data_IF_241112154073
#
_entry.id   IF_241112154073
#
_cell.length_a   1.000
_cell.length_b   1.000
_cell.length_c   1.000
_cell.angle_alpha   90.00
_cell.angle_beta   90.00
_cell.angle_gamma   90.00
#
_symmetry.space_group_name_H-M   'P 1'
#
loop_
_entity.id
_entity.type
_entity.pdbx_description
1 polymer ?
#
# COMPACT_ATOMS: atom_id res chain seq x y z
N UNK A 1 64.11 14.95 30.20
CA UNK A 1 62.66 15.55 30.50
C UNK A 1 62.06 16.12 28.96
N UNK A 2 62.67 15.96 27.71
CA UNK A 2 62.43 16.17 26.67
C UNK A 2 61.30 15.20 26.20
N UNK A 3 61.98 13.63 26.21
CA UNK A 3 61.17 12.86 25.86
C UNK A 3 60.21 12.17 26.81
N UNK A 4 59.87 12.34 28.11
CA UNK A 4 58.91 11.97 28.39
C UNK A 4 58.12 12.71 28.44
N UNK A 5 57.76 13.62 27.65
CA UNK A 5 56.28 14.62 28.29
C UNK A 5 56.12 14.53 26.67
N UNK A 6 56.97 14.05 25.08
CA UNK A 6 55.99 13.31 24.33
C UNK A 6 55.93 12.07 24.22
N UNK A 7 56.24 10.95 25.25
CA UNK A 7 55.31 9.86 25.24
C UNK A 7 53.75 10.30 26.29
N UNK A 8 53.74 11.03 27.03
CA UNK A 8 52.31 11.39 27.13
C UNK A 8 51.59 11.63 26.36
N UNK A 9 51.85 12.82 25.07
CA UNK A 9 50.68 13.39 24.25
C UNK A 9 50.79 12.47 23.33
N UNK A 10 51.56 11.20 23.22
CA UNK A 10 51.65 9.91 22.05
C UNK A 10 50.64 8.98 23.16
N UNK A 11 50.64 8.77 24.58
CA UNK A 11 49.52 8.43 25.22
C UNK A 11 48.44 8.83 25.14
N UNK A 12 48.03 10.24 25.62
CA UNK A 12 46.55 10.66 25.27
C UNK A 12 46.34 10.63 24.46
N UNK A 13 46.83 10.79 23.06
CA UNK A 13 46.14 10.95 21.96
C UNK A 13 45.91 9.10 21.48
N UNK A 14 46.49 8.57 21.98
CA UNK A 14 45.62 6.74 21.63
C UNK A 14 44.94 6.55 22.68
N UNK A 15 44.50 6.91 23.67
CA UNK A 15 43.46 6.99 24.74
C UNK A 15 42.25 7.94 23.93
N UNK A 16 42.27 8.99 23.39
CA UNK A 16 41.58 9.65 22.44
C UNK A 16 40.98 8.55 21.23
N UNK A 17 41.89 8.25 20.46
CA UNK A 17 41.27 7.61 19.43
C UNK A 17 40.43 6.34 20.14
N UNK A 18 41.14 5.44 20.93
CA UNK A 18 40.31 4.34 21.70
C UNK A 18 39.24 4.73 22.30
N UNK A 19 38.43 5.93 22.77
CA UNK A 19 37.44 6.55 23.14
C UNK A 19 36.33 6.74 21.90
N UNK A 20 37.16 7.41 21.01
CA UNK A 20 36.34 7.88 19.77
C UNK A 20 36.03 6.48 18.85
N UNK A 21 36.70 5.59 19.00
CA UNK A 21 36.80 3.83 17.96
C UNK A 21 35.59 3.47 18.79
N UNK A 22 35.53 3.47 20.14
CA UNK A 22 34.47 2.94 21.38
C UNK A 22 32.66 3.56 21.10
N UNK A 23 33.01 4.99 20.91
CA UNK A 23 31.96 5.85 20.78
C UNK A 23 31.13 5.57 19.47
N UNK A 24 31.83 5.04 18.64
CA UNK A 24 32.08 5.36 16.64
C UNK A 24 31.35 3.70 16.60
N UNK A 25 31.63 2.58 17.18
CA UNK A 25 31.05 1.24 17.40
C UNK A 25 29.29 0.95 18.09
N UNK A 26 29.34 2.25 18.98
CA UNK A 26 28.16 2.36 19.72
C UNK A 26 27.44 3.43 19.08
N UNK A 27 27.44 4.19 18.23
CA UNK A 27 26.98 4.70 16.72
C UNK A 27 26.70 3.74 15.41
N UNK A 28 27.35 2.73 15.53
CA UNK A 28 27.40 1.73 14.45
C UNK A 28 26.26 0.65 14.88
N UNK A 29 26.14 0.49 16.38
CA UNK A 29 25.47 -0.75 16.99
C UNK A 29 24.32 -0.07 16.64
N UNK A 30 23.99 1.00 17.35
CA UNK A 30 22.62 2.31 17.07
C UNK A 30 21.93 1.98 15.99
N UNK A 31 22.44 2.14 14.93
CA UNK A 31 22.29 2.22 13.29
C UNK A 31 21.55 1.03 12.84
N UNK A 32 22.48 0.09 13.43
CA UNK A 32 21.49 -1.51 13.15
C UNK A 32 20.24 -2.28 13.91
N UNK A 33 19.64 -0.97 14.76
CA UNK A 33 18.56 -1.31 15.76
C UNK A 33 17.36 -0.94 14.31
N UNK A 34 17.16 -2.11 13.37
CA UNK A 34 15.59 -2.05 12.96
C UNK A 34 14.30 -1.55 13.28
N UNK A 35 14.80 -0.34 13.05
CA UNK A 35 13.55 0.39 13.07
C UNK A 35 12.02 -0.32 13.06
N UNK A 36 11.55 -0.96 14.03
CA UNK A 36 10.25 -1.44 14.50
C UNK A 36 9.31 -0.26 13.68
N UNK A 37 8.40 -0.60 12.75
CA UNK A 37 7.23 -0.02 12.55
C UNK A 37 6.21 -0.18 13.73
N UNK A 38 6.00 1.37 14.78
CA UNK A 38 5.65 1.05 15.88
C UNK A 38 4.04 0.58 16.29
N UNK A 39 3.36 -0.15 15.38
CA UNK A 39 2.15 -0.29 15.48
C UNK A 39 1.51 -1.75 15.50
N UNK A 40 1.15 -2.19 16.44
CA UNK A 40 0.70 -3.56 17.09
C UNK A 40 -0.16 -4.29 15.59
N UNK A 41 -1.17 -3.63 14.82
CA UNK A 41 -1.98 -4.07 13.77
C UNK A 41 -1.87 -3.41 12.73
N UNK A 42 -2.23 -3.75 11.54
CA UNK A 42 -2.74 -2.94 10.64
C UNK A 42 -4.26 -3.09 9.61
N UNK A 43 -5.40 -2.31 9.30
CA UNK A 43 -6.24 -2.43 8.95
C UNK A 43 -6.31 -1.50 7.52
N UNK A 44 -6.65 -2.70 6.54
CA UNK A 44 -6.45 -1.76 5.13
C UNK A 44 -7.97 -2.18 4.47
N UNK A 45 -8.03 -0.84 3.41
CA UNK A 45 -9.60 -0.25 3.03
C UNK A 45 -9.11 0.01 1.68
N UNK A 46 -9.03 -0.99 0.58
CA UNK A 46 -9.15 -0.38 -0.85
C UNK A 46 -9.26 -1.57 -1.97
N UNK A 47 -8.68 -1.44 -2.96
CA UNK A 47 -8.87 -2.29 -4.18
C UNK A 47 -7.91 -3.61 -4.37
N UNK A 48 -8.03 -3.84 -6.01
CA UNK A 48 -7.19 -5.05 -6.45
C UNK A 48 -5.56 -4.27 -6.16
N UNK A 49 -4.85 -2.83 -5.85
CA UNK A 49 -3.98 -2.56 -5.56
C UNK A 49 -3.29 -3.20 -4.33
N UNK A 50 -3.98 -3.42 -3.23
CA UNK A 50 -4.02 -3.72 -1.82
C UNK A 50 -4.85 -5.60 -1.06
N UNK A 51 -5.76 -5.86 -2.53
CA UNK A 51 -6.57 -6.99 -1.67
C UNK A 51 -5.32 -8.01 -1.88
N UNK A 52 -5.31 -9.05 -1.09
CA UNK A 52 -4.68 -9.83 -0.56
C UNK A 52 -5.07 -11.82 -0.61
N UNK A 53 -6.48 -11.29 -1.41
CA UNK A 53 -7.50 -12.46 -1.32
C UNK A 53 -8.75 -12.24 -1.02
N UNK A 54 -9.37 -11.05 -0.59
CA UNK A 54 -11.25 -11.04 -0.52
C UNK A 54 -11.93 -10.72 -1.45
N UNK A 55 -11.18 -10.47 -2.99
CA UNK A 55 -11.97 -10.78 -4.20
C UNK A 55 -12.16 -12.53 -4.26
N UNK A 56 -11.42 -13.33 -4.43
CA UNK A 56 -10.43 -14.39 -4.26
C UNK A 56 -11.88 -15.64 -3.41
N UNK A 57 -12.29 -15.45 -2.22
CA UNK A 57 -12.40 -15.47 -1.44
C UNK A 57 -14.16 -15.50 -1.53
N UNK A 58 -14.34 -14.29 -1.79
CA UNK A 58 -15.90 -13.71 -1.93
C UNK A 58 -16.54 -14.17 -3.23
N UNK A 59 -15.71 -14.55 -4.39
CA UNK A 59 -16.36 -14.41 -5.69
C UNK A 59 -15.56 -15.75 -6.32
N UNK A 60 -14.08 -15.76 -6.94
CA UNK A 60 -13.96 -16.53 -7.63
C UNK A 60 -12.39 -16.47 -7.60
N UNK A 61 -11.84 -17.88 -7.36
CA UNK A 61 -10.48 -18.15 -7.73
C UNK A 61 -9.62 -16.72 -8.63
N UNK A 62 -8.76 -16.29 -8.15
CA UNK A 62 -7.86 -15.33 -9.32
C UNK A 62 -6.97 -16.69 -9.58
N UNK A 63 -6.61 -16.65 -11.25
CA UNK A 63 -5.39 -17.67 -11.13
C UNK A 63 -4.67 -17.50 -12.10
N UNK A 64 -3.67 -18.14 -12.28
CA UNK A 64 -2.23 -17.92 -13.25
C UNK A 64 -2.45 -17.15 -14.13
N UNK A 65 -1.54 -15.98 -14.34
CA UNK A 65 -0.21 -16.10 -13.76
C UNK A 65 0.25 -15.22 -12.51
N UNK A 66 -0.96 -15.13 -11.50
CA UNK A 66 -0.98 -14.47 -10.01
C UNK A 66 -0.44 -15.15 -9.48
N UNK A 67 0.74 -15.05 -8.29
CA UNK A 67 1.24 -15.55 -7.64
C UNK A 67 2.73 -16.33 -7.90
N UNK A 68 2.43 -16.46 -9.30
CA UNK A 68 3.63 -17.83 -9.15
C UNK A 68 5.30 -17.37 -9.20
N UNK A 69 5.62 -16.20 -8.99
CA UNK A 69 6.69 -15.39 -8.85
C UNK A 69 7.54 -15.54 -7.41
N UNK A 70 6.37 -15.18 -6.43
CA UNK A 70 6.66 -15.33 -5.22
C UNK A 70 6.12 -16.74 -3.97
N UNK A 71 4.78 -16.90 -4.34
CA UNK A 71 4.37 -17.98 -4.19
C UNK A 71 4.30 -19.23 -4.60
N UNK A 72 4.72 -19.52 -5.95
CA UNK A 72 4.65 -20.61 -6.94
C UNK A 72 3.37 -20.84 -7.29
N UNK A 73 1.78 -20.52 -6.69
CA UNK A 73 0.77 -20.99 -7.07
C UNK A 73 -0.40 -19.16 -7.10
N UNK A 74 -1.12 -19.32 -7.21
CA UNK A 74 -2.58 -18.71 -7.08
C UNK A 74 -2.66 -18.25 -5.94
N UNK A 75 -2.40 -17.03 -5.43
CA UNK A 75 -2.16 -16.69 -4.36
C UNK A 75 -3.60 -15.84 -3.50
N UNK A 76 -4.68 -15.76 -4.79
CA UNK A 76 -5.87 -14.89 -4.57
C UNK A 76 -5.79 -13.01 -4.89
N UNK A 77 -4.64 -12.89 -4.78
CA UNK A 77 -4.20 -11.80 -5.43
C UNK A 77 -4.21 -11.61 -6.87
N UNK A 78 -4.12 -9.92 -7.69
CA UNK A 78 -3.85 -9.97 -8.47
C UNK A 78 -2.41 -8.87 -8.90
N UNK A 79 -1.60 -9.95 -8.55
CA UNK A 79 -0.44 -10.19 -8.74
C UNK A 79 0.17 -11.46 -8.46
N UNK A 80 1.29 -11.25 -9.48
CA UNK A 80 2.43 -12.66 -9.48
C UNK A 80 3.28 -12.96 -8.18
N UNK A 81 3.54 -11.60 -7.50
CA UNK A 81 3.56 -11.61 -6.18
C UNK A 81 3.58 -11.43 -4.98
N UNK A 82 4.38 -10.31 -4.52
CA UNK A 82 3.63 -9.62 -3.25
C UNK A 82 2.82 -8.14 -3.81
N UNK A 83 2.37 -7.86 -2.53
CA UNK A 83 1.58 -6.48 -2.78
C UNK A 83 2.17 -5.12 -2.23
N UNK A 84 2.01 -3.91 -2.24
CA UNK A 84 2.37 -2.82 -1.95
C UNK A 84 1.75 -2.49 -0.33
N UNK A 85 1.79 -3.55 0.59
CA UNK A 85 1.00 -3.59 1.87
C UNK A 85 1.53 -3.72 2.80
N UNK A 86 3.19 -3.45 2.60
CA UNK A 86 4.59 -4.00 3.77
C UNK A 86 4.99 -3.13 4.32
N UNK A 87 4.43 -2.93 5.61
CA UNK A 87 4.86 -2.68 6.64
C UNK A 87 5.58 -3.35 7.89
N UNK A 88 6.65 -3.23 8.50
CA UNK A 88 7.26 -4.44 9.17
C UNK A 88 5.97 -5.00 9.94
N UNK A 89 5.09 -5.38 10.15
CA UNK A 89 3.77 -6.53 10.41
C UNK A 89 3.68 -8.00 9.48
N UNK A 90 3.37 -8.60 10.04
CA UNK A 90 3.19 -10.12 9.63
C UNK A 90 2.16 -9.52 7.90
N UNK A 91 1.98 -10.69 6.85
CA UNK A 91 1.19 -10.32 6.38
C UNK A 91 -0.54 -10.55 6.54
N UNK A 92 -1.10 -9.33 5.85
CA UNK A 92 -2.30 -9.43 6.37
C UNK A 92 -2.80 -9.75 5.69
N UNK A 93 -3.84 -11.32 6.60
CA UNK A 93 -5.08 -12.19 5.88
C UNK A 93 -6.48 -11.07 5.31
N UNK A 94 -6.68 -11.74 4.15
CA UNK A 94 -8.14 -11.07 3.23
C UNK A 94 -9.26 -11.31 4.65
N UNK A 95 -10.16 -10.37 4.57
CA UNK A 95 -11.03 -10.32 6.19
C UNK A 95 -12.36 -11.69 5.19
N UNK A 96 -11.97 -11.95 4.19
CA UNK A 96 -12.94 -12.56 3.58
C UNK A 96 -13.05 -14.25 4.10
N UNK A 97 -11.36 -14.30 4.04
CA UNK A 97 -11.17 -15.64 4.09
C UNK A 97 -11.14 -16.57 5.42
N UNK A 98 -11.54 -17.39 5.19
CA UNK A 98 -12.21 -17.77 6.69
C UNK A 98 -11.42 -19.19 7.09
N UNK A 99 -10.53 -19.64 6.08
CA UNK A 99 -9.99 -20.61 6.28
C UNK A 99 -8.62 -20.47 6.96
N UNK A 100 -8.10 -20.56 8.28
CA UNK A 100 -6.81 -20.95 8.65
C UNK A 100 -6.26 -19.10 8.58
N UNK A 101 -6.80 -18.10 8.81
CA UNK A 101 -6.14 -16.80 8.76
C UNK A 101 -6.73 -16.36 10.17
N UNK A 102 -5.02 -15.64 10.41
CA UNK A 102 -5.00 -15.04 11.21
C UNK A 102 -5.12 -13.55 11.72
N UNK A 103 -5.82 -12.81 12.30
CA UNK A 103 -5.69 -11.84 12.56
C UNK A 103 -5.71 -11.11 13.79
N UNK A 104 -4.66 -11.64 14.58
CA UNK A 104 -3.95 -11.01 16.07
C UNK A 104 -2.88 -9.76 15.16
N UNK A 105 -2.61 -9.69 14.10
CA UNK A 105 -1.75 -8.25 13.63
C UNK A 105 -2.76 -7.11 12.72
N UNK A 106 -3.98 -7.59 12.49
CA UNK A 106 -4.57 -6.64 11.65
C UNK A 106 -5.52 -7.55 10.75
N UNK A 107 -6.20 -6.98 9.69
CA UNK A 107 -7.11 -7.60 8.44
C UNK A 107 -7.10 -6.74 6.90
N UNK A 108 -6.88 -7.59 6.13
CA UNK A 108 -7.74 -6.45 5.31
C UNK A 108 -8.31 -6.71 4.29
N UNK A 109 -9.28 -5.59 4.40
CA UNK A 109 -10.60 -5.53 3.48
C UNK A 109 -10.72 -4.72 2.53
N UNK A 110 -9.64 -4.84 1.74
CA UNK A 110 -9.57 -4.10 0.44
C UNK A 110 -10.22 -5.70 -0.19
N UNK A 111 -10.92 -5.23 -2.01
CA UNK A 111 -11.05 -6.55 -2.47
C UNK A 111 -11.01 -5.62 -3.92
N UNK A 112 -10.63 -6.50 -4.90
CA UNK A 112 -10.43 -6.32 -6.68
C UNK A 112 -11.66 -5.29 -6.72
N UNK A 113 -11.43 -4.22 -7.67
CA UNK A 113 -12.28 -3.50 -8.20
C UNK A 113 -13.60 -2.46 -7.72
N UNK A 114 -12.94 -2.29 -6.27
CA UNK A 114 -13.86 -1.53 -5.28
C UNK A 114 -13.49 -0.35 -5.45
N UNK A 115 -14.72 0.48 -5.32
CA UNK A 115 -14.72 1.84 -5.72
C UNK A 115 -15.17 2.41 -4.26
N UNK A 116 -14.98 3.87 -4.02
CA UNK A 116 -15.48 4.59 -2.61
C UNK A 116 -16.83 4.56 -3.18
N UNK A 117 -17.53 4.77 -4.31
CA UNK A 117 -18.64 4.58 -4.23
C UNK A 117 -19.39 4.10 -5.51
N UNK A 118 -20.89 3.56 -4.89
CA UNK A 118 -21.62 2.48 -5.77
C UNK A 118 -21.85 3.73 -7.17
N UNK A 119 -22.25 3.25 -7.94
CA UNK A 119 -21.77 2.03 -8.81
C UNK A 119 -20.14 1.91 -9.39
N UNK A 120 -19.63 1.06 -9.36
CA UNK A 120 -18.64 0.79 -9.71
C UNK A 120 -18.01 -1.20 -10.13
N UNK A 121 -16.64 -1.53 -10.45
CA UNK A 121 -16.83 -2.45 -11.02
C UNK A 121 -17.25 -3.75 -9.40
N UNK A 122 -17.06 -3.39 -8.78
CA UNK A 122 -17.22 -4.17 -7.43
C UNK A 122 -18.55 -3.98 -6.50
N UNK A 123 -18.76 -5.10 -5.97
CA UNK A 123 -20.10 -4.59 -4.80
C UNK A 123 -19.36 -4.20 -3.69
N UNK A 124 -17.86 -4.73 -3.62
CA UNK A 124 -17.93 -4.26 -2.38
C UNK A 124 -17.01 -2.79 -2.04
N UNK A 125 -17.79 -1.49 -2.37
CA UNK A 125 -17.47 -0.46 -2.11
C UNK A 125 -16.72 -0.34 -0.89
N UNK A 126 -15.91 0.54 -0.88
CA UNK A 126 -15.70 1.25 0.17
C UNK A 126 -16.50 1.23 1.83
N UNK A 127 -18.35 1.67 1.47
CA UNK A 127 -18.63 1.14 2.60
C UNK A 127 -18.86 0.12 3.17
N UNK A 128 -18.82 -0.78 2.49
CA UNK A 128 -19.28 -1.86 2.96
C UNK A 128 -18.05 -2.75 3.36
N UNK A 129 -16.90 -2.30 2.92
CA UNK A 129 -15.41 -2.38 3.71
C UNK A 129 -15.49 -2.08 5.32
N UNK A 130 -15.94 -1.09 5.42
CA UNK A 130 -16.20 -0.05 6.42
C UNK A 130 -17.03 -0.84 7.35
N UNK A 131 -18.42 -1.34 6.84
CA UNK A 131 -18.94 -2.07 7.98
C UNK A 131 -18.80 -3.27 8.25
N UNK A 132 -17.62 -3.72 7.34
CA UNK A 132 -17.05 -4.96 7.64
C UNK A 132 -16.27 -4.82 8.63
N UNK A 133 -14.99 -4.15 8.77
CA UNK A 133 -14.17 -3.68 9.95
C UNK A 133 -14.90 -3.26 10.89
N UNK A 134 -16.06 -2.63 10.95
CA UNK A 134 -17.24 -2.36 12.56
C UNK A 134 -17.14 -3.73 13.01
N UNK A 135 -17.78 -4.82 12.16
CA UNK A 135 -18.54 -5.74 13.14
C UNK A 135 -17.24 -6.41 12.66
N UNK A 136 -16.22 -6.93 12.32
CA UNK A 136 -15.16 -7.22 12.61
C UNK A 136 -14.74 -6.95 14.24
N UNK A 137 -14.06 -5.60 14.16
CA UNK A 137 -14.14 -5.16 15.69
C UNK A 137 -15.07 -5.96 16.64
N UNK A 138 -16.21 -5.05 16.71
CA UNK A 138 -17.14 -5.59 17.63
C UNK A 138 -17.50 -6.78 17.97
N UNK A 139 -17.33 -8.18 16.61
CA UNK A 139 -17.54 -9.17 17.19
C UNK A 139 -16.18 -10.18 17.64
N UNK A 140 -14.85 -9.70 17.40
CA UNK A 140 -13.45 -10.10 17.94
C UNK A 140 -12.83 -9.51 18.88
N UNK A 141 -14.28 -8.29 19.35
CA UNK A 141 -13.84 -7.78 21.12
C UNK A 141 -14.64 -8.50 21.74
N UNK A 142 -16.08 -8.80 21.60
CA UNK A 142 -16.35 -9.59 22.33
C UNK A 142 -15.99 -11.14 22.81
N UNK A 143 -15.47 -11.76 21.33
CA UNK A 143 -14.83 -13.08 21.06
C UNK A 143 -13.98 -13.00 22.27
N UNK A 144 -13.41 -12.00 22.17
CA UNK A 144 -11.61 -11.31 23.04
C UNK A 144 -11.98 -11.59 25.03
N UNK A 145 -13.07 -10.92 24.95
CA UNK A 145 -13.26 -10.96 26.50
C UNK A 145 -14.17 -12.30 26.67
N UNK A 146 -15.12 -13.12 26.04
CA UNK A 146 -15.45 -14.28 26.17
C UNK A 146 -14.54 -15.19 26.82
N UNK A 147 -13.49 -15.30 25.99
CA UNK A 147 -11.91 -16.03 26.19
C UNK A 147 -11.55 -15.74 26.80
N UNK A 148 -10.95 -14.66 27.33
CA UNK A 148 -10.45 -14.41 28.70
C UNK A 148 -10.97 -14.74 29.80
N UNK A 149 -12.03 -14.38 30.22
CA UNK A 149 -12.91 -14.31 31.02
C UNK A 149 -12.71 -16.07 31.77
N UNK A 150 -12.76 -16.99 30.46
CA UNK A 150 -13.08 -18.30 30.68
C UNK A 150 -11.85 -19.06 31.01
N UNK A 151 -10.62 -18.89 31.11
CA UNK A 151 -9.20 -18.46 31.15
C UNK A 151 -8.93 -19.90 30.53
N UNK A 152 -9.84 -20.36 29.57
CA UNK A 152 -9.64 -21.09 28.05
C UNK A 152 -8.93 -20.98 27.43
N UNK A 153 -7.95 -21.69 26.26
CA UNK A 153 -7.31 -21.51 25.48
C UNK A 153 -6.36 -20.46 25.28
N UNK A 154 -5.33 -20.52 25.30
CA UNK A 154 -4.13 -19.67 25.39
C UNK A 154 -4.15 -19.72 23.62
N UNK A 155 -4.15 -20.77 22.86
CA UNK A 155 -4.16 -21.01 21.48
C UNK A 155 -4.78 -19.86 20.53
N UNK A 156 -6.25 -19.72 21.12
CA UNK A 156 -7.74 -19.07 20.56
C UNK A 156 -7.38 -17.42 20.60
N UNK A 157 -6.36 -17.08 21.64
CA UNK A 157 -6.34 -15.65 22.05
C UNK A 157 -5.57 -15.22 20.78
N UNK A 158 -4.87 -16.01 20.97
CA UNK A 158 -2.96 -15.44 19.87
C UNK A 158 -3.53 -15.17 18.46
N UNK A 159 -4.37 -15.79 17.83
CA UNK A 159 -4.96 -15.21 16.57
C UNK A 159 -5.95 -14.21 16.19
N UNK A 160 -6.88 -13.47 17.11
CA UNK A 160 -7.98 -12.68 17.18
C UNK A 160 -7.05 -11.16 17.65
N UNK A 161 -7.29 -10.10 17.06
CA UNK A 161 -7.16 -8.72 17.74
C UNK A 161 -7.43 -8.60 18.85
N UNK A 162 -6.34 -7.71 19.62
CA UNK A 162 -6.42 -7.13 21.53
C UNK A 162 -7.44 -5.77 20.83
N UNK A 163 -8.45 -5.67 21.93
CA UNK A 163 -9.43 -4.74 22.02
C UNK A 163 -8.52 -3.20 21.92
N UNK A 164 -7.29 -3.07 22.98
CA UNK A 164 -6.88 -1.65 23.43
C UNK A 164 -6.03 -1.79 22.18
N UNK A 165 -5.47 -2.30 20.92
CA UNK A 165 -4.74 -1.50 20.02
C UNK A 165 -5.04 -1.59 19.14
N UNK A 166 -6.40 -1.32 18.86
CA UNK A 166 -7.50 -0.75 17.79
C UNK A 166 -7.24 0.61 17.55
N UNK A 167 -7.18 1.09 18.61
CA UNK A 167 -6.82 2.55 18.48
C UNK A 167 -5.49 2.84 18.25
N UNK A 168 -4.14 1.95 18.97
CA UNK A 168 -2.99 2.20 18.12
C UNK A 168 -3.16 1.60 16.76
N UNK A 169 -3.82 0.68 16.45
CA UNK A 169 -3.37 0.48 14.69
C UNK A 169 -3.36 1.39 13.51
N UNK A 170 -2.53 0.68 12.87
CA UNK A 170 -2.31 1.84 11.52
C UNK A 170 -3.43 1.00 10.13
N UNK A 171 -3.96 2.68 10.18
CA UNK A 171 -5.21 2.56 8.73
C UNK A 171 -4.87 2.81 7.96
N UNK A 172 -4.85 1.84 6.50
CA UNK A 172 -4.36 2.29 5.50
C UNK A 172 -5.28 2.40 4.23
N UNK A 173 -5.88 3.38 3.42
CA UNK A 173 -6.44 3.18 2.35
C UNK A 173 -5.83 3.74 0.91
N UNK A 174 -6.23 2.76 -0.07
CA UNK A 174 -5.59 2.67 -1.45
C UNK A 174 -7.20 2.38 -2.22
N UNK A 175 -7.57 3.24 -2.72
CA UNK A 175 -8.63 3.48 -3.42
C UNK A 175 -9.26 4.48 -4.36
N UNK A 176 -10.08 4.97 -4.95
CA UNK A 176 -10.23 5.93 -5.61
C UNK A 176 -10.17 5.92 -7.13
N UNK A 177 -9.41 5.28 -7.56
CA UNK A 177 -8.61 5.00 -9.18
C UNK A 177 -10.01 4.16 -9.66
N UNK A 178 -10.43 3.36 -9.58
CA UNK A 178 -11.28 2.31 -9.90
C UNK A 178 -12.70 3.56 -10.72
N UNK A 179 -13.31 4.70 -9.30
CA UNK A 179 -14.32 5.43 -9.66
C UNK A 179 -14.09 5.73 -10.75
N UNK A 180 -12.77 7.05 -11.40
CA UNK A 180 -12.67 7.54 -12.10
C UNK A 180 -12.48 6.42 -13.47
N UNK A 181 -11.95 5.17 -13.21
CA UNK A 181 -11.75 4.35 -14.27
C UNK A 181 -13.12 3.75 -14.97
N UNK A 182 -14.44 3.45 -14.20
CA UNK A 182 -15.69 3.31 -14.19
C UNK A 182 -16.37 4.65 -14.85
N UNK A 183 -15.91 5.87 -14.24
CA UNK A 183 -16.46 7.00 -14.72
C UNK A 183 -16.02 7.29 -16.33
N UNK A 184 -14.73 6.93 -16.72
CA UNK A 184 -14.39 7.06 -18.09
C UNK A 184 -15.26 6.15 -19.13
N UNK A 185 -15.44 4.65 -18.48
CA UNK A 185 -16.12 3.71 -19.17
C UNK A 185 -18.00 4.08 -19.35
N UNK A 186 -18.61 4.75 -18.15
CA UNK A 186 -19.83 5.03 -18.21
C UNK A 186 -20.18 6.58 -18.57
N UNK A 187 -19.30 7.81 -18.74
CA UNK A 187 -19.26 9.05 -18.48
C UNK A 187 -18.76 9.91 -19.30
N UNK A 188 -19.16 11.12 -19.48
CA UNK A 188 -18.52 12.08 -20.20
C UNK A 188 -16.88 12.64 -19.44
N UNK A 189 -15.93 13.08 -19.79
CA UNK A 189 -14.63 13.57 -19.05
C UNK A 189 -15.04 14.39 -18.35
N UNK A 190 -16.11 15.56 -18.56
CA UNK A 190 -16.31 16.88 -17.91
C UNK A 190 -17.09 16.14 -16.51
N UNK A 191 -17.99 15.11 -16.80
CA UNK A 191 -19.17 14.26 -15.66
C UNK A 191 -18.04 13.41 -14.12
N UNK A 192 -16.56 13.33 -15.37
CA UNK A 192 -15.81 11.93 -14.70
C UNK A 192 -15.08 13.51 -13.45
N UNK A 193 -15.02 14.56 -13.92
CA UNK A 193 -14.45 15.49 -13.47
C UNK A 193 -14.90 16.47 -12.11
N UNK A 194 -16.47 16.43 -13.02
CA UNK A 194 -17.32 16.79 -11.85
C UNK A 194 -17.64 16.23 -10.59
N UNK A 195 -17.45 14.74 -10.65
CA UNK A 195 -17.48 13.66 -9.71
C UNK A 195 -16.82 13.45 -8.28
N UNK A 196 -15.41 14.20 -9.05
CA UNK A 196 -14.51 14.13 -7.76
C UNK A 196 -14.69 14.27 -6.53
N UNK A 197 -15.09 15.31 -6.52
CA UNK A 197 -15.26 16.38 -4.97
C UNK A 197 -16.16 15.39 -4.41
N UNK A 198 -17.13 14.38 -5.33
CA UNK A 198 -18.19 13.74 -4.20
C UNK A 198 -17.79 12.74 -4.01
N UNK A 199 -16.68 11.86 -4.70
CA UNK A 199 -16.06 10.66 -4.21
C UNK A 199 -15.03 11.40 -2.84
N UNK A 200 -14.49 11.80 -2.79
CA UNK A 200 -13.64 12.50 -1.86
C UNK A 200 -14.31 12.94 -0.69
N UNK A 201 -15.69 13.35 -0.98
CA UNK A 201 -16.68 13.77 0.33
C UNK A 201 -16.76 12.18 0.93
N UNK A 202 -17.11 11.19 0.19
CA UNK A 202 -17.36 9.70 0.79
C UNK A 202 -16.07 9.58 1.34
N UNK A 203 -14.82 9.40 0.70
CA UNK A 203 -13.96 9.26 1.70
C UNK A 203 -13.68 10.20 2.61
N UNK A 204 -14.05 11.43 2.70
CA UNK A 204 -13.72 11.66 4.51
C UNK A 204 -15.13 11.32 4.86
N UNK A 205 -16.30 10.98 4.89
CA UNK A 205 -17.07 10.47 5.41
C UNK A 205 -16.52 8.92 6.21
N UNK A 206 -16.25 7.71 5.42
CA UNK A 206 -15.53 7.10 5.83
C UNK A 206 -14.60 7.05 7.49
N UNK A 207 -13.44 8.07 6.69
CA UNK A 207 -12.54 8.21 7.69
C UNK A 207 -13.15 9.15 9.11
N UNK A 208 -14.43 9.82 8.91
CA UNK A 208 -14.83 10.59 10.00
C UNK A 208 -15.74 9.04 10.92
N UNK A 209 -16.06 8.47 10.17
CA UNK A 209 -16.77 6.86 10.59
C UNK A 209 -15.74 5.88 11.12
N UNK A 210 -14.57 5.69 11.19
CA UNK A 210 -13.12 5.05 11.60
C UNK A 210 -12.77 6.27 12.62
N UNK A 211 -12.87 7.15 12.98
CA UNK A 211 -12.30 8.24 13.56
C UNK A 211 -13.38 8.25 15.24
N UNK A 212 -14.57 7.93 14.70
CA UNK A 212 -15.57 7.34 16.22
C UNK A 212 -15.72 6.47 16.66
N UNK A 213 -14.75 5.44 15.63
CA UNK A 213 -14.79 4.00 16.32
C UNK A 213 -13.12 3.96 17.00
N UNK A 214 -12.63 5.17 17.06
CA UNK A 214 -11.43 4.93 17.88
C UNK A 214 -9.98 4.69 16.96
N UNK A 215 -10.25 5.18 15.72
CA UNK A 215 -8.95 5.12 14.97
C UNK A 215 -8.38 6.11 14.65
N UNK A 216 -6.90 6.57 15.04
CA UNK A 216 -6.21 7.34 15.43
C UNK A 216 -4.92 7.41 14.29
N UNK A 217 -4.92 6.81 13.48
CA UNK A 217 -3.58 6.56 12.52
C UNK A 217 -3.68 6.19 11.20
N UNK A 218 -4.05 7.26 10.11
CA UNK A 218 -4.51 6.89 8.99
C UNK A 218 -3.50 7.12 7.87
N UNK A 219 -3.21 6.34 7.24
CA UNK A 219 -2.29 6.28 5.72
C UNK A 219 -2.95 6.04 4.62
N UNK A 220 -2.65 7.47 4.03
CA UNK A 220 -4.04 7.22 2.69
C UNK A 220 -3.29 7.38 1.44
N UNK A 221 -3.13 6.83 0.02
CA UNK A 221 -2.47 6.57 -0.87
C UNK A 221 -3.49 7.64 -1.11
N UNK A 222 -2.82 8.32 -2.70
CA UNK A 222 -3.49 9.06 -3.65
C UNK A 222 -3.33 8.11 -4.77
N UNK A 223 -4.25 8.00 -5.84
CA UNK A 223 -4.19 7.42 -6.53
C UNK A 223 -2.99 7.39 -7.96
N UNK A 224 -3.22 6.27 -8.58
CA UNK A 224 -1.65 6.34 -9.94
C UNK A 224 -1.76 7.00 -10.68
N UNK A 225 -1.13 6.70 -11.68
CA UNK A 225 -1.04 7.76 -13.18
C UNK A 225 -1.96 6.86 -14.36
N UNK A 226 -3.72 6.87 -14.07
CA UNK A 226 -4.74 5.97 -14.65
C UNK A 226 -4.40 6.39 -16.08
N UNK A 227 -4.09 7.02 -16.72
CA UNK A 227 -3.96 7.07 -18.15
C UNK A 227 -2.72 5.91 -19.12
N UNK A 228 -1.86 5.84 -17.65
CA UNK A 228 -0.34 5.17 -18.31
C UNK A 228 -0.90 3.59 -18.20
N UNK A 229 -2.08 3.07 -17.66
CA UNK A 229 -2.34 1.65 -17.37
C UNK A 229 -2.91 0.92 -18.59
N UNK A 230 -1.55 0.00 -18.84
CA UNK A 230 -1.99 -0.82 -20.59
C UNK A 230 -3.26 -0.76 -20.95
N UNK A 231 -4.66 -1.37 -20.17
CA UNK A 231 -6.09 -1.44 -20.39
C UNK A 231 -6.07 -0.38 -21.12
N UNK A 232 -5.97 1.26 -20.61
CA UNK A 232 -5.98 3.00 -20.58
C UNK A 232 -5.48 2.89 -22.02
N UNK A 233 -4.08 2.61 -22.15
CA UNK A 233 -3.05 3.25 -23.22
C UNK A 233 -3.55 2.14 -24.60
N UNK A 234 -4.16 1.40 -24.25
CA UNK A 234 -4.98 0.10 -25.49
C UNK A 234 -6.04 0.41 -25.85
N UNK A 235 -7.21 0.72 -24.99
CA UNK A 235 -8.40 1.37 -25.44
C UNK A 235 -8.67 2.93 -25.64
N UNK A 236 -7.46 3.55 -24.87
CA UNK A 236 -8.37 4.86 -24.52
C UNK A 236 -7.18 5.69 -25.63
N UNK A 237 -6.48 5.45 -26.73
CA UNK A 237 -5.64 6.07 -27.38
C UNK A 237 -6.69 6.42 -28.42
N UNK A 238 -6.22 7.63 -29.01
CA UNK A 238 -7.04 8.46 -30.11
C UNK A 238 -5.45 9.59 -30.21
N UNK A 239 -5.92 9.46 -31.43
CA UNK A 239 -4.88 11.15 -32.23
C UNK A 239 -4.72 12.12 -31.47
N UNK A 240 -3.80 12.45 -30.86
CA UNK A 240 -3.54 13.35 -30.40
C UNK A 240 -4.08 13.99 -28.64
N UNK A 241 -4.72 12.67 -28.19
CA UNK A 241 -4.66 12.33 -26.65
C UNK A 241 -4.04 11.78 -25.85
N UNK A 242 -2.45 11.70 -26.49
CA UNK A 242 -1.48 10.98 -25.63
C UNK A 242 -0.05 11.96 -25.03
N UNK A 243 0.19 12.03 -24.04
CA UNK A 243 1.69 12.51 -23.28
C UNK A 243 2.63 11.51 -24.16
N UNK A 244 3.90 12.57 -23.50
CA UNK A 244 5.11 12.59 -23.99
C UNK A 244 5.25 11.02 -23.76
N UNK A 245 4.63 10.06 -22.86
CA UNK A 245 4.99 8.80 -22.25
C UNK A 245 4.34 7.91 -22.82
N UNK A 246 3.17 8.24 -23.66
CA UNK A 246 2.48 7.00 -24.01
C UNK A 246 0.98 7.04 -23.50
N UNK A 247 0.85 7.69 -21.99
CA UNK A 247 -0.27 7.78 -21.35
C UNK A 247 -1.35 8.63 -21.74
N UNK A 248 -2.52 8.24 -22.14
CA UNK A 248 -3.65 8.70 -22.06
C UNK A 248 -3.77 10.10 -21.44
N UNK A 249 -3.72 11.50 -21.53
CA UNK A 249 -4.08 12.88 -21.12
C UNK A 249 -4.98 13.07 -20.16
N UNK A 250 -6.30 13.17 -21.00
CA UNK A 250 -7.37 13.12 -20.03
C UNK A 250 -7.30 12.60 -18.57
N UNK A 251 -7.25 11.37 -19.03
CA UNK A 251 -6.79 10.08 -17.39
C UNK A 251 -6.31 10.86 -16.63
N UNK A 252 -4.97 10.69 -17.05
CA UNK A 252 -4.01 11.28 -16.04
C UNK A 252 -4.28 12.73 -15.31
N UNK A 253 -4.95 13.61 -16.48
CA UNK A 253 -5.33 14.83 -15.28
C UNK A 253 -6.26 14.70 -14.70
N UNK A 254 -7.32 14.02 -14.61
CA UNK A 254 -8.24 13.68 -13.98
C UNK A 254 -7.42 12.90 -12.27
N UNK A 255 -6.83 12.13 -12.86
CA UNK A 255 -6.11 11.47 -11.82
C UNK A 255 -4.95 12.59 -10.62
N UNK A 256 -4.62 13.42 -11.60
CA UNK A 256 -4.33 14.71 -10.77
C UNK A 256 -5.22 15.46 -10.09
N UNK A 257 -6.22 15.75 -10.67
CA UNK A 257 -7.31 16.57 -10.03
C UNK A 257 -7.68 15.35 -8.46
N UNK A 258 -7.83 14.55 -8.92
CA UNK A 258 -8.41 14.05 -7.94
C UNK A 258 -7.44 13.72 -6.41
N UNK A 259 -6.05 13.39 -6.93
CA UNK A 259 -5.22 13.68 -6.21
C UNK A 259 -4.86 14.97 -5.14
N UNK A 260 -5.08 15.95 -6.06
CA UNK A 260 -5.43 17.20 -5.39
C UNK A 260 -6.82 17.75 -4.50
N UNK A 261 -7.60 17.57 -4.87
CA UNK A 261 -8.67 17.26 -4.04
C UNK A 261 -8.56 16.57 -2.86
N UNK A 262 -8.19 15.47 -3.04
CA UNK A 262 -7.80 14.34 -2.04
C UNK A 262 -6.50 15.33 -0.44
N UNK A 263 -5.94 15.91 -1.18
CA UNK A 263 -4.73 16.06 -0.56
C UNK A 263 -5.12 17.56 0.28
N UNK A 264 -5.67 18.64 -0.11
CA UNK A 264 -6.71 19.61 0.40
C UNK A 264 -7.98 18.82 1.54
N UNK A 265 -8.47 18.10 1.13
CA UNK A 265 -9.61 17.27 2.27
C UNK A 265 -8.46 16.81 3.17
N UNK A 266 -7.92 16.10 2.77
CA UNK A 266 -6.66 15.57 4.45
C UNK A 266 -6.08 16.36 4.99
N UNK A 267 -5.69 17.36 4.53
CA UNK A 267 -5.31 18.55 5.43
C UNK A 267 -6.47 19.48 6.01
N UNK A 268 -7.47 19.64 5.46
CA UNK A 268 -9.55 19.50 6.39
C UNK A 268 -9.12 18.99 8.01
N UNK A 269 -9.26 17.44 7.13
CA UNK A 269 -9.22 16.27 8.04
C UNK A 269 -8.46 17.11 9.29
N UNK A 270 -7.08 16.64 9.21
CA UNK A 270 -6.14 17.43 10.18
C UNK A 270 -6.77 18.23 10.79
N UNK A 271 -7.19 19.00 10.73
CA UNK A 271 -7.54 20.24 11.40
C UNK A 271 -9.17 19.75 12.09
N UNK A 272 -9.83 18.60 11.21
CA UNK A 272 -11.12 18.39 12.80
C UNK A 272 -10.97 17.39 13.43
N UNK A 273 -9.72 16.89 13.41
CA UNK A 273 -9.71 15.37 14.53
C UNK A 273 -7.95 15.79 14.92
N UNK A 274 -7.72 16.92 15.89
CA UNK A 274 -6.54 16.71 16.48
C UNK A 274 -5.67 15.77 17.03
N UNK A 275 -7.05 14.65 17.55
CA UNK A 275 -6.45 13.39 17.83
C UNK A 275 -5.86 12.58 17.00
N UNK A 276 -6.21 12.85 15.42
CA UNK A 276 -5.09 11.51 14.89
C UNK A 276 -4.41 12.55 14.04
N UNK A 277 -3.73 10.94 13.75
CA UNK A 277 -2.28 11.32 12.61
C UNK A 277 -2.70 10.68 10.94
N UNK A 278 -2.42 11.35 10.45
CA UNK A 278 -2.47 11.31 8.87
C UNK A 278 -1.33 11.64 7.89
N UNK A 279 -1.13 10.49 7.34
CA UNK A 279 -0.16 10.15 6.30
C UNK A 279 -0.43 10.58 5.00
N UNK A 280 -0.21 11.25 4.00
CA UNK A 280 -0.79 11.26 2.87
C UNK A 280 0.70 11.00 2.21
N UNK A 281 0.60 9.67 0.89
CA UNK A 281 1.26 9.11 0.14
C UNK A 281 1.05 9.12 -1.25
N UNK A 282 2.24 10.02 -1.88
CA UNK A 282 2.17 10.10 -2.85
C UNK A 282 2.67 9.00 -4.28
N UNK A 283 1.66 7.85 -4.11
CA UNK A 283 1.71 6.97 -5.25
C UNK A 283 2.16 7.28 -6.80
N UNK A 284 1.15 8.40 -7.10
CA UNK A 284 1.28 9.06 -8.34
C UNK A 284 2.75 9.25 -8.90
N UNK A 285 2.96 10.20 -8.36
CA UNK A 285 4.74 10.61 -8.55
C UNK A 285 5.64 9.61 -8.56
N UNK A 286 5.44 8.35 -7.32
CA UNK A 286 6.46 7.18 -7.45
C UNK A 286 6.41 6.21 -8.56
N UNK A 287 4.89 6.14 -9.32
CA UNK A 287 4.85 4.82 -10.39
C UNK A 287 4.91 5.93 -11.83
N UNK A 288 4.89 6.91 -11.69
CA UNK A 288 4.58 7.72 -12.89
C UNK A 288 6.44 8.02 -13.40
N UNK A 289 7.18 8.52 -12.20
CA UNK A 289 8.61 8.30 -11.98
C UNK A 289 9.33 7.05 -12.88
N UNK A 290 8.63 5.74 -12.12
CA UNK A 290 9.22 4.79 -12.79
C UNK A 290 8.92 4.16 -14.51
N UNK A 291 7.63 4.48 -14.48
CA UNK A 291 6.99 4.52 -15.93
C UNK A 291 7.97 5.19 -16.96
N UNK A 292 7.88 6.59 -16.61
CA UNK A 292 8.80 7.70 -16.79
C UNK A 292 10.02 7.36 -18.04
N UNK A 293 10.73 6.25 -17.17
CA UNK A 293 12.07 5.56 -17.35
C UNK A 293 12.39 4.48 -17.65
N UNK A 294 11.04 3.40 -17.30
CA UNK A 294 11.04 1.79 -17.35
C UNK A 294 12.57 1.63 -19.12
N UNK A 295 12.46 2.24 -19.56
CA UNK A 295 13.07 1.85 -20.87
C UNK A 295 15.15 1.72 -20.48
N UNK A 296 15.20 2.73 -19.09
CA UNK A 296 16.47 3.14 -19.00
C UNK A 296 16.83 2.22 -17.80
N UNK A 297 15.69 1.62 -17.11
CA UNK A 297 15.54 0.55 -16.45
C UNK A 297 15.93 -0.88 -16.65
N UNK A 298 15.62 -0.74 -18.34
CA UNK A 298 15.34 -2.45 -19.16
C UNK A 298 14.24 -3.34 -18.86
N UNK A 299 13.20 -2.07 -18.67
CA UNK A 299 11.59 -3.06 -19.35
C UNK A 299 11.57 -2.48 -20.52
N UNK A 300 11.50 -3.57 -21.02
CA UNK A 300 11.41 -3.88 -22.84
C UNK A 300 10.01 -3.26 -23.16
N UNK A 301 8.70 -3.29 -22.35
CA UNK A 301 7.58 -3.03 -22.89
C UNK A 301 6.52 -2.87 -21.90
N UNK A 302 6.34 -1.78 -21.61
CA UNK A 302 5.17 -1.26 -20.93
C UNK A 302 3.67 -1.12 -20.87
N UNK A 303 3.66 -1.42 -22.40
CA UNK A 303 1.79 -1.71 -23.12
C UNK A 303 1.62 -3.05 -23.10
N UNK A 304 2.46 -4.65 -23.30
CA UNK A 304 2.18 -5.37 -23.13
C UNK A 304 1.34 -6.02 -21.56
N UNK A 305 -0.13 -6.39 -21.99
CA UNK A 305 -0.73 -7.02 -20.74
C UNK A 305 0.18 -8.50 -20.36
N UNK A 306 0.69 -8.37 -19.12
CA UNK A 306 0.95 -9.79 -19.14
C UNK A 306 -0.14 -11.05 -18.63
N UNK A 307 -1.14 -10.86 -18.62
CA UNK A 307 -2.07 -12.00 -18.47
C UNK A 307 -2.58 -12.36 -19.76
N UNK A 308 -2.93 -11.48 -20.70
CA UNK A 308 -3.45 -11.54 -21.97
C UNK A 308 -3.07 -12.68 -22.95
N UNK A 309 -1.92 -13.17 -23.34
CA UNK A 309 -1.54 -14.40 -23.81
C UNK A 309 -0.91 -15.38 -23.14
N UNK A 310 -1.64 -16.45 -23.06
CA UNK A 310 -1.16 -17.71 -22.83
C UNK A 310 -0.41 -18.78 -24.44
N UNK A 311 0.02 -17.98 -24.92
CA UNK A 311 0.82 -18.39 -26.03
C UNK A 311 1.82 -17.94 -26.89
N UNK A 312 2.00 -16.26 -26.17
CA UNK A 312 3.48 -15.89 -26.00
C UNK A 312 4.58 -17.13 -25.45
N UNK A 313 5.49 -17.12 -26.00
CA UNK A 313 6.94 -17.72 -25.61
C UNK A 313 7.75 -16.86 -24.46
N UNK A 314 7.16 -15.39 -24.42
CA UNK A 314 8.07 -14.19 -23.76
C UNK A 314 7.69 -15.14 -22.01
N UNK A 315 8.48 -16.03 -21.45
CA UNK A 315 8.36 -16.05 -19.74
C UNK A 315 7.94 -14.49 -19.46
N UNK A 316 7.65 -14.72 -18.43
CA UNK A 316 7.23 -13.02 -17.58
C UNK A 316 7.82 -12.90 -16.52
N UNK A 317 8.72 -12.63 -16.61
CA UNK A 317 9.93 -12.50 -15.28
C UNK A 317 10.55 -10.94 -15.18
N UNK A 318 9.72 -10.06 -15.67
CA UNK A 318 10.91 -8.89 -15.74
C UNK A 318 10.19 -7.79 -15.00
N UNK A 319 8.56 -7.88 -14.20
CA UNK A 319 8.37 -6.82 -13.53
C UNK A 319 8.98 -6.99 -11.80
N UNK A 320 9.33 -8.47 -11.50
CA UNK A 320 9.83 -8.11 -10.18
C UNK A 320 10.99 -8.32 -9.61
N UNK A 321 12.18 -8.62 -10.69
CA UNK A 321 13.44 -8.84 -10.67
C UNK A 321 14.31 -7.59 -11.74
N UNK A 322 13.65 -6.88 -12.00
CA UNK A 322 14.29 -5.21 -12.36
C UNK A 322 13.97 -4.49 -11.21
N UNK A 323 12.79 -4.11 -10.44
CA UNK A 323 12.61 -3.80 -9.36
C UNK A 323 13.48 -3.77 -8.03
N UNK A 324 14.09 -5.03 -7.96
CA UNK A 324 15.29 -5.27 -6.90
C UNK A 324 17.02 -4.91 -7.08
N UNK A 325 17.36 -5.06 -8.47
CA UNK A 325 18.54 -4.96 -8.89
C UNK A 325 18.71 -3.41 -8.84
N UNK A 326 17.95 -2.38 -10.08
CA UNK A 326 18.32 -1.13 -10.27
C UNK A 326 18.79 -0.40 -8.79
N UNK A 327 17.84 -0.75 -7.76
CA UNK A 327 17.82 -0.10 -6.39
C UNK A 327 19.59 -0.21 -5.60
N UNK A 328 19.79 -1.09 -5.83
CA UNK A 328 21.10 -1.68 -4.74
C UNK A 328 22.29 -0.50 -5.57
N UNK A 329 22.36 -0.17 -6.60
CA UNK A 329 23.36 0.26 -7.71
C UNK A 329 23.40 2.23 -7.67
N UNK A 330 22.83 3.17 -6.92
CA UNK A 330 22.72 4.07 -6.88
C UNK A 330 22.92 4.35 -4.98
N UNK A 331 23.26 3.85 -4.23
CA UNK A 331 23.32 4.62 -3.06
C UNK A 331 22.13 5.14 -2.71
N UNK A 332 21.07 4.87 -3.02
CA UNK A 332 19.73 5.67 -2.13
C UNK A 332 19.47 5.00 -1.24
N UNK A 333 19.44 5.59 -0.24
CA UNK A 333 18.90 5.03 1.09
C UNK A 333 17.44 4.06 1.12
N UNK A 334 17.61 2.85 1.03
CA UNK A 334 16.29 2.06 1.01
C UNK A 334 15.39 2.18 2.03
N UNK A 335 16.11 2.31 2.62
CA UNK A 335 15.42 2.11 4.17
C UNK A 335 13.77 2.72 4.03
N UNK A 336 13.20 3.78 2.95
CA UNK A 336 12.81 4.84 2.94
C UNK A 336 11.23 4.30 1.73
N UNK A 337 11.77 3.41 1.16
CA UNK A 337 10.87 3.29 0.01
C UNK A 337 11.05 1.55 -0.43
N UNK A 338 10.38 0.78 -0.09
CA UNK A 338 10.67 -0.79 -0.79
C UNK A 338 9.78 -1.33 -2.24
N UNK A 339 9.03 -0.75 -2.01
CA UNK A 339 7.65 -1.46 -2.57
C UNK A 339 6.98 -0.02 -3.55
N UNK A 340 7.72 0.15 -4.99
CA UNK A 340 6.44 1.01 -5.63
C UNK A 340 6.39 -0.36 -6.91
N UNK A 341 5.41 -0.39 -6.96
CA UNK A 341 4.45 -1.09 -8.54
C UNK A 341 3.99 -2.57 -8.73
N UNK A 342 2.67 -2.63 -8.43
CA UNK A 342 1.89 -3.65 -8.89
C UNK A 342 1.10 -2.93 -10.16
N UNK A 343 1.61 -2.77 -11.45
CA UNK A 343 0.95 -2.52 -12.48
C UNK A 343 0.14 -3.32 -13.63
N UNK A 344 0.67 -4.54 -13.27
CA UNK A 344 0.13 -5.53 -14.47
C UNK A 344 -1.33 -5.93 -14.45
N UNK A 345 -2.15 -5.30 -13.26
CA UNK A 345 -2.93 -5.84 -13.02
C UNK A 345 -4.50 -5.21 -12.89
N UNK A 346 -3.93 -3.81 -13.36
CA UNK A 346 -5.22 -3.16 -12.54
C UNK A 346 -6.49 -2.79 -13.78
N UNK A 347 -7.55 -3.64 -13.63
CA UNK A 347 -8.91 -3.59 -14.65
C UNK A 347 -9.92 -4.09 -13.09
#
# INVERSE_FOLDING_TARGET
MIMEEQWKVVYLLGILVLVFAQQWKQVESNAQGSVSCGFPAMYNFGDSNSDTGGISAALNEILQPNGETFFGHPAGRASDGRLVLRVKLPYLGAYLDSIGTNFRHGANFATGGSSVRPPGFSQFNLGIQISQFIQFKARTTTLYNQLNLNRRIALSISNIPRPAEFSQALYTYDIGQNDLGHGFQTMSEKQVLDSISHIIGELAKSIHQLYKEGTRFFWIHNTGPLGCLPYNVIYGKKAGNLHKNGCVKSQNEAAMEFNSQLKDEISWLRTQFPFAKFTYVDVYSAKYAFISNAKNLGVSDMNMLCCFDSSSPLKLSVWNDVSFRILRDKNVNLDKFPDVLSMCYEE
#
